data_IF_037373184775
#
_entry.id   IF_037373184775
#
_cell.length_a   1.000
_cell.length_b   1.000
_cell.length_c   1.000
_cell.angle_alpha   90.00
_cell.angle_beta   90.00
_cell.angle_gamma   90.00
#
_symmetry.space_group_name_H-M   'P 1'
#
loop_
_entity.id
_entity.type
_entity.pdbx_description
1 polymer ?
#
# COMPACT_ATOMS: atom_id res chain seq x y z
N UNK A 1 1.77 21.69 13.38
CA UNK A 1 0.41 21.87 12.00
C UNK A 1 1.48 22.38 11.24
N UNK A 2 1.95 21.43 10.43
CA UNK A 2 2.91 21.13 8.85
C UNK A 2 1.75 21.29 8.16
N UNK A 3 2.47 22.88 7.50
CA UNK A 3 1.43 23.20 6.28
C UNK A 3 1.27 22.82 5.03
N UNK A 4 0.41 22.99 4.06
CA UNK A 4 0.01 22.76 3.21
C UNK A 4 1.37 22.98 1.86
N UNK A 5 2.00 23.95 2.22
CA UNK A 5 3.00 24.41 1.15
C UNK A 5 4.27 23.64 1.44
N UNK A 6 4.68 22.62 2.86
CA UNK A 6 5.10 21.90 3.33
C UNK A 6 5.05 20.45 2.82
N UNK A 7 4.02 20.03 2.77
CA UNK A 7 3.60 19.23 1.84
C UNK A 7 3.91 19.09 0.39
N UNK A 8 3.59 19.84 -0.64
CA UNK A 8 3.81 20.01 -1.87
C UNK A 8 5.03 19.89 -2.25
N UNK A 9 5.90 20.79 -1.29
CA UNK A 9 7.33 20.48 -1.36
C UNK A 9 8.06 19.20 -1.32
N UNK A 10 7.61 18.97 -0.26
CA UNK A 10 8.06 17.14 -0.06
C UNK A 10 7.65 16.36 -1.00
N UNK A 11 6.39 16.24 -2.10
CA UNK A 11 5.62 15.67 -3.16
C UNK A 11 6.80 15.88 -4.10
N UNK A 12 6.88 17.30 -4.23
CA UNK A 12 7.52 17.55 -5.20
C UNK A 12 9.19 16.91 -5.18
N UNK A 13 9.61 16.69 -4.71
CA UNK A 13 11.04 16.87 -4.17
C UNK A 13 10.95 14.83 -4.65
N UNK A 14 10.19 14.19 -3.59
CA UNK A 14 10.16 12.64 -4.19
C UNK A 14 9.56 12.48 -5.32
N UNK A 15 8.48 13.40 -5.96
CA UNK A 15 8.79 13.11 -7.66
C UNK A 15 9.76 12.79 -8.62
N UNK A 16 10.68 13.69 -8.20
CA UNK A 16 11.87 14.65 -8.52
C UNK A 16 12.71 13.08 -8.54
N UNK A 17 12.87 12.48 -7.71
CA UNK A 17 13.89 11.26 -7.38
C UNK A 17 13.17 9.75 -7.80
N UNK A 18 12.26 9.75 -7.82
CA UNK A 18 11.03 9.17 -8.46
C UNK A 18 11.17 8.84 -9.61
N UNK A 19 11.27 10.16 -10.15
CA UNK A 19 11.70 9.85 -12.01
C UNK A 19 12.68 9.64 -12.28
N UNK A 20 13.88 10.20 -11.35
CA UNK A 20 15.02 9.55 -11.85
C UNK A 20 15.78 8.39 -11.86
N UNK A 21 15.10 7.31 -10.89
CA UNK A 21 15.58 6.72 -10.58
C UNK A 21 14.34 5.19 -11.51
N UNK A 22 15.47 4.39 -12.05
CA UNK A 22 14.60 3.02 -12.82
C UNK A 22 15.01 2.17 -12.37
N UNK A 23 13.91 2.22 -11.14
CA UNK A 23 13.95 0.95 -9.86
C UNK A 23 13.13 -0.21 -10.46
N UNK A 24 13.30 -1.12 -10.84
CA UNK A 24 12.83 -2.74 -10.79
C UNK A 24 12.75 -3.43 -9.63
N UNK A 25 11.75 -4.37 -8.91
CA UNK A 25 12.07 -5.17 -8.71
C UNK A 25 13.18 -6.81 -9.59
N UNK A 26 14.23 -7.39 -8.84
CA UNK A 26 14.83 -7.89 -9.34
C UNK A 26 14.07 -9.57 -9.91
N UNK A 27 14.72 -10.65 -10.40
CA UNK A 27 13.98 -11.84 -10.00
C UNK A 27 13.18 -12.32 -8.99
N UNK A 28 13.42 -11.84 -7.87
CA UNK A 28 11.89 -12.05 -6.97
C UNK A 28 11.50 -10.87 -6.44
N UNK A 29 10.00 -10.73 -6.16
CA UNK A 29 9.18 -9.55 -5.55
C UNK A 29 9.67 -9.70 -3.85
N UNK A 30 10.12 -10.79 -3.48
CA UNK A 30 10.19 -10.95 -1.86
C UNK A 30 11.96 -10.88 -1.45
N UNK A 31 12.84 -10.28 -2.71
CA UNK A 31 13.87 -10.12 -2.30
C UNK A 31 14.38 -8.31 -1.59
N UNK A 32 15.23 -8.38 -0.23
CA UNK A 32 15.90 -7.35 0.10
C UNK A 32 14.41 -6.07 0.49
N UNK A 33 13.19 -6.84 1.23
CA UNK A 33 12.76 -6.30 1.60
C UNK A 33 12.55 -4.97 3.12
N UNK A 34 12.01 -4.25 2.66
CA UNK A 34 12.34 -2.82 3.44
C UNK A 34 13.53 -2.15 3.09
N UNK A 35 14.20 -2.95 2.86
CA UNK A 35 15.65 -2.45 2.20
C UNK A 35 15.79 -1.99 0.87
N UNK A 36 14.70 -2.38 -0.20
CA UNK A 36 14.94 -1.91 -1.49
C UNK A 36 14.60 -0.68 -2.01
N UNK A 37 15.28 -0.09 -2.90
CA UNK A 37 14.81 1.70 -2.74
C UNK A 37 13.48 1.93 -3.30
N UNK A 38 12.98 1.17 -4.31
CA UNK A 38 11.58 1.38 -4.12
C UNK A 38 10.67 1.33 -3.07
N UNK A 39 11.02 -0.03 -2.14
CA UNK A 39 10.67 -0.04 -0.98
C UNK A 39 10.50 1.33 -0.31
N UNK A 40 11.40 1.87 -0.34
CA UNK A 40 11.64 3.41 0.60
C UNK A 40 10.88 4.03 -0.24
N UNK A 41 10.92 4.27 -1.38
CA UNK A 41 10.08 5.75 -2.32
C UNK A 41 8.89 5.18 -2.10
N UNK A 42 8.22 4.13 -2.23
CA UNK A 42 7.25 4.28 -1.28
C UNK A 42 6.61 3.98 -0.35
N UNK A 43 7.54 3.84 0.88
CA UNK A 43 6.90 4.90 2.42
C UNK A 43 6.80 5.78 2.50
N UNK A 44 8.05 6.66 1.59
CA UNK A 44 7.53 8.14 1.84
C UNK A 44 6.76 8.48 0.81
N UNK A 45 5.65 7.73 -0.11
CA UNK A 45 4.52 8.47 -0.82
C UNK A 45 4.05 7.92 -0.18
N UNK A 46 3.55 7.04 0.88
CA UNK A 46 2.37 6.84 1.75
C UNK A 46 2.76 7.68 2.80
N UNK A 47 3.70 7.95 3.55
CA UNK A 47 3.45 8.73 4.54
C UNK A 47 2.61 10.82 3.86
N UNK A 48 3.56 10.83 2.47
CA UNK A 48 2.82 11.61 2.42
C UNK A 48 1.27 12.07 2.04
N UNK A 49 0.84 10.90 1.47
CA UNK A 49 -0.48 10.58 1.08
C UNK A 49 -1.17 10.44 2.35
N UNK A 50 -0.81 9.92 3.03
CA UNK A 50 -1.74 9.72 4.96
C UNK A 50 -2.01 11.28 5.60
N UNK A 51 -0.82 12.77 4.98
CA UNK A 51 -0.90 13.57 5.66
C UNK A 51 -1.38 14.61 4.87
N UNK A 52 -1.52 14.29 3.31
CA UNK A 52 -2.05 15.21 2.23
C UNK A 52 -3.29 15.73 2.31
N UNK A 53 -3.58 17.00 1.80
CA UNK A 53 -4.78 17.69 1.74
C UNK A 53 -5.49 16.71 0.38
N UNK A 54 -7.01 16.59 -0.03
CA UNK A 54 -7.66 16.46 -0.94
C UNK A 54 -7.28 16.76 -2.37
N UNK A 55 -6.78 17.62 -2.35
CA UNK A 55 -6.00 18.31 -3.39
C UNK A 55 -4.72 17.44 -4.50
N UNK A 56 -3.95 17.53 -3.12
CA UNK A 56 -2.81 16.62 -2.95
C UNK A 56 -3.05 15.33 -3.26
N UNK A 57 -3.73 14.66 -2.51
CA UNK A 57 -4.29 13.16 -2.90
C UNK A 57 -4.57 12.91 -4.53
N UNK A 58 -5.67 14.23 -4.67
CA UNK A 58 -6.20 13.60 -6.29
C UNK A 58 -4.67 13.93 -7.57
N UNK A 59 -3.78 14.67 -6.82
CA UNK A 59 -2.49 15.07 -7.90
C UNK A 59 -1.78 13.69 -7.99
N UNK A 60 -1.45 13.21 -7.02
CA UNK A 60 -0.81 12.08 -6.53
C UNK A 60 -1.26 10.59 -7.45
N UNK A 61 -2.73 10.65 -7.30
CA UNK A 61 -3.77 9.49 -8.17
C UNK A 61 -3.43 9.94 -9.38
N UNK A 62 -3.40 11.11 -9.77
CA UNK A 62 -3.72 11.44 -11.53
C UNK A 62 -2.10 11.13 -11.98
N UNK A 63 -1.21 11.06 -11.37
CA UNK A 63 -0.01 10.75 -11.65
C UNK A 63 0.54 9.06 -11.77
N UNK A 64 -0.31 8.27 -11.46
CA UNK A 64 -0.29 6.65 -11.35
C UNK A 64 -1.40 6.80 -12.60
N UNK A 65 -2.34 7.12 -12.76
CA UNK A 65 -3.35 6.79 -13.92
C UNK A 65 -2.29 6.69 -15.19
N UNK A 66 -1.72 7.28 -15.62
CA UNK A 66 -1.20 7.39 -16.74
C UNK A 66 0.78 6.53 -16.81
N UNK A 67 0.22 5.52 -15.62
CA UNK A 67 1.61 4.66 -15.22
C UNK A 67 1.58 3.13 -15.30
N UNK A 68 0.87 2.62 -15.59
CA UNK A 68 0.52 1.36 -15.52
C UNK A 68 1.66 0.62 -14.58
N UNK A 69 2.82 0.37 -15.25
CA UNK A 69 3.96 -0.09 -14.32
C UNK A 69 4.07 0.39 -13.31
N UNK A 70 4.56 1.40 -13.40
CA UNK A 70 4.57 2.28 -12.33
C UNK A 70 3.56 1.78 -11.04
N UNK A 71 2.23 1.54 -11.02
CA UNK A 71 0.72 1.16 -10.51
C UNK A 71 0.82 -0.34 -10.16
N UNK A 72 1.35 -1.02 -11.01
CA UNK A 72 1.78 -2.79 -10.87
C UNK A 72 2.85 -2.55 -9.66
N UNK A 73 3.62 -2.01 -9.43
CA UNK A 73 4.83 -1.90 -8.78
C UNK A 73 4.26 -1.43 -7.49
N UNK A 74 3.39 -0.67 -7.17
CA UNK A 74 2.99 -0.06 -5.75
C UNK A 74 1.92 -1.05 -5.41
N UNK A 75 1.28 -2.08 -6.40
CA UNK A 75 0.20 -2.97 -6.15
C UNK A 75 1.41 -4.15 -5.25
N UNK A 76 2.21 -4.30 -6.17
CA UNK A 76 3.60 -5.97 -5.39
C UNK A 76 3.76 -4.76 -3.60
N UNK A 77 4.06 -3.70 -4.16
CA UNK A 77 4.51 -3.50 -2.79
C UNK A 77 3.38 -3.36 -1.32
N UNK A 78 2.30 -3.32 -1.20
CA UNK A 78 1.46 -3.40 -0.86
C UNK A 78 1.59 -4.92 0.11
N UNK A 79 1.97 -5.96 -1.25
CA UNK A 79 2.03 -7.17 -0.52
C UNK A 79 3.70 -7.44 -0.03
N UNK A 80 4.55 -6.35 -0.56
CA UNK A 80 5.89 -6.24 0.44
C UNK A 80 5.85 -5.60 2.01
N UNK A 81 5.14 -5.01 1.70
CA UNK A 81 4.89 -3.63 3.55
C UNK A 81 4.28 -4.72 4.49
N UNK A 82 3.17 -5.97 3.40
CA UNK A 82 3.12 -6.87 4.88
C UNK A 82 3.79 -7.47 5.60
N UNK A 83 5.57 -7.87 5.00
CA UNK A 83 6.08 -8.67 5.50
C UNK A 83 7.05 -7.55 6.16
N UNK A 84 7.16 -6.60 6.60
CA UNK A 84 8.11 -5.74 6.93
C UNK A 84 7.57 -5.09 8.00
N UNK A 85 5.87 -5.84 8.40
CA UNK A 85 5.33 -5.27 9.75
C UNK A 85 5.68 -6.46 10.97
N UNK A 86 6.84 -5.57 11.57
CA UNK A 86 7.88 -6.13 12.94
C UNK A 86 6.81 -5.57 14.28
N UNK A 87 7.38 -5.73 15.28
CA UNK A 87 6.73 -5.43 16.85
C UNK A 87 7.01 -3.96 17.01
N UNK A 88 7.12 -3.56 16.39
CA UNK A 88 8.08 -2.13 16.92
C UNK A 88 7.59 -0.51 15.95
N UNK A 89 6.54 -0.73 15.08
CA UNK A 89 6.14 0.12 14.35
C UNK A 89 4.74 0.19 13.64
N UNK A 90 4.16 -1.16 14.46
CA UNK A 90 2.99 -2.10 13.68
C UNK A 90 2.19 -1.33 12.91
N UNK A 91 1.03 -0.57 13.34
CA UNK A 91 0.05 0.13 13.07
C UNK A 91 0.12 1.29 11.41
N UNK A 92 1.80 1.95 11.71
CA UNK A 92 1.84 3.27 10.87
C UNK A 92 1.86 2.24 9.33
N UNK A 93 2.68 1.31 9.01
CA UNK A 93 2.91 -0.15 7.94
C UNK A 93 1.33 0.17 7.21
N UNK A 94 1.13 -0.28 8.16
CA UNK A 94 -0.37 -0.93 7.79
C UNK A 94 -1.62 0.44 7.01
N UNK A 95 -1.17 1.43 7.66
CA UNK A 95 -1.91 3.31 7.09
C UNK A 95 -1.17 3.11 5.54
N UNK A 96 0.34 3.05 5.78
CA UNK A 96 1.16 3.16 4.32
C UNK A 96 0.48 1.82 3.82
N UNK A 97 0.25 1.04 3.51
CA UNK A 97 -0.11 -0.42 2.76
C UNK A 97 -1.55 0.28 2.69
N UNK A 98 -2.59 0.78 2.79
CA UNK A 98 -3.70 1.24 2.81
C UNK A 98 -3.68 2.30 2.07
N UNK A 99 -3.14 3.37 2.39
CA UNK A 99 -2.82 4.57 1.64
C UNK A 99 -2.58 4.13 0.49
N UNK A 100 -1.35 3.54 0.06
CA UNK A 100 -1.02 3.19 -1.49
C UNK A 100 -2.22 2.13 -2.07
N UNK A 101 -2.55 1.37 -1.42
CA UNK A 101 -4.09 0.82 -1.90
C UNK A 101 -5.08 1.86 -2.77
N UNK A 102 -5.38 2.65 -1.98
CA UNK A 102 -5.83 3.68 -2.26
C UNK A 102 -5.40 4.50 -3.37
N UNK A 103 -4.05 4.70 -3.50
CA UNK A 103 -3.54 5.60 -4.92
C UNK A 103 -3.94 4.53 -6.06
N UNK A 104 -3.43 3.25 -5.67
CA UNK A 104 -3.82 2.53 -7.16
C UNK A 104 -5.26 1.81 -7.54
N UNK A 105 -6.44 2.02 -6.54
CA UNK A 105 -7.63 1.79 -6.41
C UNK A 105 -8.09 1.93 -8.01
N UNK A 106 -7.93 3.16 -8.10
CA UNK A 106 -8.70 3.83 -10.09
C UNK A 106 -8.21 3.13 -10.90
N UNK A 107 -7.37 2.28 -10.55
CA UNK A 107 -6.65 2.32 -11.79
C UNK A 107 -5.89 0.58 -12.26
N UNK A 108 -6.00 -0.26 -11.07
CA UNK A 108 -5.84 -1.54 -11.68
C UNK A 108 -6.84 -2.29 -11.27
N UNK A 109 -6.47 -3.93 -11.97
CA UNK A 109 -7.93 -4.74 -11.80
C UNK A 109 -7.80 -4.84 -10.19
N UNK A 110 -9.70 -4.28 -9.59
CA UNK A 110 -9.92 -4.74 -8.42
C UNK A 110 -9.53 -6.03 -7.73
N UNK A 111 -9.19 -6.85 -8.44
CA UNK A 111 -9.00 -8.11 -8.15
C UNK A 111 -7.46 -8.22 -7.43
N UNK A 112 -6.28 -7.47 -8.10
CA UNK A 112 -5.10 -7.65 -7.55
C UNK A 112 -4.59 -6.94 -6.16
N UNK A 113 -5.75 -6.26 -6.68
CA UNK A 113 -5.66 -5.01 -4.90
C UNK A 113 -6.08 -5.85 -3.91
N UNK A 114 -7.29 -6.21 -4.30
CA UNK A 114 -8.19 -7.52 -3.41
C UNK A 114 -7.12 -8.11 -2.44
N UNK A 115 -6.22 -8.82 -3.62
CA UNK A 115 -5.72 -9.76 -3.34
C UNK A 115 -4.58 -9.36 -2.00
N UNK A 116 -3.94 -8.41 -2.27
CA UNK A 116 -2.74 -7.54 -2.55
C UNK A 116 -3.11 -6.93 -0.97
N UNK A 117 -4.45 -6.39 -0.95
CA UNK A 117 -4.52 -5.96 0.84
C UNK A 117 -5.01 -7.77 1.74
N UNK A 118 -5.18 -8.15 0.82
CA UNK A 118 -5.54 -9.60 2.17
C UNK A 118 -4.60 -9.87 2.35
N UNK A 119 -3.23 -9.65 1.87
CA UNK A 119 -1.90 -10.20 2.09
C UNK A 119 -1.67 -9.31 3.65
N UNK A 120 -1.71 -8.39 3.13
CA UNK A 120 -1.67 -6.96 3.84
C UNK A 120 -1.76 -6.88 5.62
N UNK A 121 -3.52 -7.95 5.11
CA UNK A 121 -4.38 -7.98 6.56
C UNK A 121 -4.00 -9.18 7.00
N UNK A 122 -3.23 -10.07 6.39
CA UNK A 122 -3.14 -11.14 7.12
C UNK A 122 -1.40 -10.93 7.53
N UNK A 123 -0.75 -10.63 6.90
CA UNK A 123 0.66 -10.45 8.03
C UNK A 123 0.85 -9.37 8.84
N UNK A 124 -0.46 -8.68 8.85
CA UNK A 124 -0.70 -7.09 10.02
C UNK A 124 -1.21 -8.17 11.35
N UNK A 125 -2.18 -9.06 11.27
CA UNK A 125 -3.21 -10.07 11.88
C UNK A 125 -2.07 -11.18 12.80
N UNK A 126 -1.02 -11.08 11.72
CA UNK A 126 -0.03 -12.59 12.13
C UNK A 126 0.98 -11.71 13.23
N UNK A 127 1.23 -9.85 13.85
CA UNK A 127 1.77 -9.83 14.43
C UNK A 127 0.80 -9.24 15.66
N UNK A 128 -0.52 -9.60 15.76
CA UNK A 128 -0.89 -9.16 16.77
C UNK A 128 -1.69 -7.87 16.42
N UNK A 129 -1.93 -7.28 15.49
CA UNK A 129 -2.20 -6.08 14.66
C UNK A 129 -4.02 -6.42 14.77
N UNK A 130 -5.01 -5.54 15.13
CA UNK A 130 -6.22 -5.77 14.79
C UNK A 130 -6.92 -4.86 13.61
N UNK A 131 -6.59 -5.56 12.35
CA UNK A 131 -6.99 -4.91 11.19
C UNK A 131 -8.27 -4.08 10.98
N UNK A 132 -9.17 -5.00 11.58
CA UNK A 132 -11.05 -4.84 11.19
C UNK A 132 -11.14 -3.79 12.38
N UNK A 133 -10.33 -3.16 13.04
CA UNK A 133 -10.88 -2.04 14.08
C UNK A 133 -9.67 -0.86 13.29
N UNK A 134 -8.94 -1.13 12.54
CA UNK A 134 -8.08 -0.06 12.39
C UNK A 134 -8.91 0.56 11.24
N UNK A 135 -9.56 -0.79 10.50
CA UNK A 135 -10.04 -0.44 9.02
C UNK A 135 -11.25 0.31 9.21
N UNK A 136 -11.82 0.21 10.18
CA UNK A 136 -13.22 0.76 10.86
C UNK A 136 -12.57 2.10 11.32
N UNK A 137 -11.95 2.66 12.25
CA UNK A 137 -11.35 3.85 12.65
C UNK A 137 -10.45 4.92 11.20
N UNK A 138 -10.35 4.06 10.04
CA UNK A 138 -9.68 4.91 9.01
C UNK A 138 -10.51 4.90 7.83
N UNK A 139 -11.28 4.24 7.88
CA UNK A 139 -12.62 4.13 6.66
C UNK A 139 -12.89 5.27 5.85
N UNK A 140 -13.00 6.20 6.67
CA UNK A 140 -13.49 7.57 6.05
C UNK A 140 -12.56 8.38 5.25
N UNK A 141 -11.30 7.98 5.71
CA UNK A 141 -10.26 8.63 4.85
C UNK A 141 -9.86 7.86 3.29
N UNK A 142 -10.47 7.10 3.44
CA UNK A 142 -10.03 6.66 2.04
C UNK A 142 -11.10 6.56 1.01
N UNK A 143 -10.83 6.50 -0.54
CA UNK A 143 -12.27 6.17 -1.24
C UNK A 143 -13.27 5.55 -1.18
N UNK A 144 -14.38 5.78 -1.76
CA UNK A 144 -15.57 5.36 -1.49
C UNK A 144 -15.16 3.57 -2.26
N UNK A 145 -14.44 3.26 -3.21
CA UNK A 145 -13.72 2.24 -4.11
C UNK A 145 -13.19 1.32 -3.20
N UNK A 146 -12.12 2.05 -2.20
CA UNK A 146 -11.33 1.10 -1.34
C UNK A 146 -12.22 0.84 -0.31
N UNK A 147 -13.42 1.86 -0.01
CA UNK A 147 -13.86 1.50 1.45
C UNK A 147 -15.17 -0.04 1.02
N UNK A 148 -15.10 0.28 0.07
CA UNK A 148 -16.25 -0.79 -0.65
C UNK A 148 -15.30 -1.74 -0.76
N UNK A 149 -14.23 -2.48 -1.09
CA UNK A 149 -13.00 -2.97 -1.28
C UNK A 149 -12.71 -3.76 0.12
N UNK A 150 -12.51 -2.95 1.40
CA UNK A 150 -12.13 -3.65 2.84
C UNK A 150 -13.43 -3.94 3.22
N UNK A 151 -14.58 -3.54 3.35
CA UNK A 151 -15.76 -4.22 3.44
C UNK A 151 -16.15 -5.51 2.67
N UNK A 152 -15.70 -5.71 1.56
CA UNK A 152 -15.85 -6.67 1.17
C UNK A 152 -14.69 -7.43 1.68
N UNK A 153 -13.53 -7.78 2.20
CA UNK A 153 -12.40 -7.82 2.51
C UNK A 153 -12.45 -8.52 3.69
N UNK A 154 -13.53 -8.30 4.89
CA UNK A 154 -13.69 -8.43 6.09
C UNK A 154 -14.46 -9.39 5.78
N UNK A 155 -15.02 -9.96 4.56
CA UNK A 155 -15.81 -11.19 4.69
C UNK A 155 -15.57 -12.22 4.25
N UNK A 156 -14.24 -12.20 3.45
CA UNK A 156 -13.42 -13.03 3.07
C UNK A 156 -13.19 -14.58 3.86
N UNK A 157 -13.88 -15.85 3.64
CA UNK A 157 -13.25 -16.73 3.82
C UNK A 157 -11.85 -17.21 4.61
N UNK A 158 -11.87 -18.04 4.99
CA UNK A 158 -10.27 -18.74 5.69
C UNK A 158 -9.76 -19.45 4.61
N UNK A 159 -10.01 -19.97 3.50
CA UNK A 159 -10.03 -20.56 2.22
C UNK A 159 -9.46 -19.95 1.61
N UNK A 160 -10.29 -18.45 1.02
CA UNK A 160 -9.95 -16.98 -0.11
C UNK A 160 -8.39 -17.06 0.27
N UNK A 161 -8.58 -16.46 1.44
CA UNK A 161 -6.82 -16.01 2.36
C UNK A 161 -5.71 -17.05 2.21
N UNK A 162 -5.91 -18.39 2.45
CA UNK A 162 -5.31 -19.30 2.09
C UNK A 162 -4.81 -19.47 0.50
N UNK A 163 -5.56 -19.28 -0.38
CA UNK A 163 -5.36 -19.51 -1.87
C UNK A 163 -4.75 -18.50 -2.39
N UNK A 164 -4.76 -17.03 -1.58
CA UNK A 164 -3.84 -15.72 -1.82
C UNK A 164 -2.32 -16.14 -1.41
N UNK A 165 -2.50 -16.77 -0.12
CA UNK A 165 -1.15 -16.85 0.19
C UNK A 165 -0.53 -17.55 -0.11
N UNK A 166 -0.72 -18.65 -1.06
CA UNK A 166 -0.64 -19.91 -1.59
C UNK A 166 -0.21 -18.90 -3.01
N UNK A 167 -0.92 -18.47 -3.40
CA UNK A 167 -0.42 -18.16 -5.07
C UNK A 167 0.61 -16.66 -4.72
N UNK A 168 0.12 -15.80 -3.98
CA UNK A 168 0.69 -14.34 -4.37
C UNK A 168 1.43 -13.98 -3.06
N UNK A 169 1.73 -14.88 -1.85
CA UNK A 169 2.40 -14.58 -0.76
C UNK A 169 3.69 -14.73 -0.90
N UNK A 170 4.54 -14.46 0.42
CA UNK A 170 5.63 -14.90 0.35
C UNK A 170 5.73 -16.27 0.54
N UNK A 171 7.00 -17.08 -0.14
CA UNK A 171 7.08 -18.96 -0.16
C UNK A 171 6.98 -19.48 1.16
N UNK A 172 7.04 -18.93 2.63
CA UNK A 172 7.30 -19.23 3.90
C UNK A 172 5.55 -19.11 4.55
N UNK A 173 4.97 -18.19 3.99
CA UNK A 173 3.38 -17.83 4.30
C UNK A 173 2.01 -19.62 3.34
N UNK A 174 2.73 -20.52 2.62
CA UNK A 174 1.93 -20.87 2.34
C UNK A 174 1.56 -21.93 3.24
#
# INVERSE_FOLDING_TARGET
>A
MTTTSDQTSSFETWNSQFLANKIEYGNSIWENIGKHPQDILFLDLGEIYITASSELRMKIKGLFEKRPEQTWQLVLFIRRIAKMINFDTQTKLVKIGLAIADIVMENEDYRDISISVAILKYGSEKVGINVTELIENEISNYSAELSTLLNNLMKWSKNDMKLSLLWFGPPEWR
#
